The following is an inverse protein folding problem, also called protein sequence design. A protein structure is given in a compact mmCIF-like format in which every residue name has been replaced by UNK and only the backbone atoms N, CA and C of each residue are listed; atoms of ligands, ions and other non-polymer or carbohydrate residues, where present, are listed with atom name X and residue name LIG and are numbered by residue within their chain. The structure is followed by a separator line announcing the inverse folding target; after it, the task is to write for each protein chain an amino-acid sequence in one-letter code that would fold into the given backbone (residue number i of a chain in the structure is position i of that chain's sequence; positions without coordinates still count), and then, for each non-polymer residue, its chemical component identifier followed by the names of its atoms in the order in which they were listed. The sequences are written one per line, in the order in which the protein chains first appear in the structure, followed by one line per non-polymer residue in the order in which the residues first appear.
data_IF_413864342383
#
_entry.id   IF_413864342383
#
_cell.length_a   1.000
_cell.length_b   1.000
_cell.length_c   1.000
_cell.angle_alpha   90.00
_cell.angle_beta   90.00
_cell.angle_gamma   90.00
#
_symmetry.space_group_name_H-M   'P 1'
#
loop_
_entity.id
_entity.type
_entity.pdbx_description
1 polymer ?
#
# COMPACT_ATOMS: atom_id res chain seq x y z
N UNK A 1 8.47 1.92 -5.50
CA UNK A 1 7.38 2.62 -4.59
C UNK A 1 7.01 2.78 -5.77
N UNK A 2 5.76 2.53 -6.01
CA UNK A 2 4.71 2.64 -7.13
C UNK A 2 4.63 4.44 -7.28
N UNK A 3 4.74 4.70 -8.22
CA UNK A 3 4.21 6.15 -8.64
C UNK A 3 3.17 5.64 -9.53
N UNK A 4 2.25 6.17 -9.40
CA UNK A 4 1.22 6.26 -10.35
C UNK A 4 1.09 7.75 -11.28
N UNK A 5 1.63 8.54 -10.91
CA UNK A 5 1.78 10.15 -11.50
C UNK A 5 2.18 10.07 -13.23
N UNK A 6 1.06 10.39 -13.84
CA UNK A 6 1.76 11.16 -15.39
C UNK A 6 2.88 11.43 -15.22
N UNK A 7 4.19 11.35 -15.82
CA UNK A 7 5.33 11.85 -16.22
C UNK A 7 4.97 13.09 -16.70
N UNK A 8 3.96 13.54 -17.69
CA UNK A 8 3.62 14.75 -18.37
C UNK A 8 2.86 16.18 -16.73
N UNK A 9 2.17 15.96 -16.40
CA UNK A 9 1.69 16.40 -14.88
C UNK A 9 3.15 17.14 -14.49
N UNK A 10 4.10 16.07 -13.83
CA UNK A 10 5.20 16.39 -13.27
C UNK A 10 6.07 17.68 -13.82
N UNK A 11 5.88 18.02 -15.58
CA UNK A 11 6.94 18.88 -15.46
C UNK A 11 6.35 20.39 -14.55
N UNK A 12 4.96 20.11 -14.68
CA UNK A 12 4.60 22.08 -14.30
C UNK A 12 4.70 22.01 -12.35
N UNK A 13 4.88 21.11 -11.58
CA UNK A 13 5.42 21.35 -10.42
C UNK A 13 6.45 21.77 -9.99
N UNK A 14 6.80 22.77 -8.99
CA UNK A 14 7.94 24.05 -9.00
C UNK A 14 8.43 22.97 -7.49
N UNK A 15 8.94 21.83 -7.52
CA UNK A 15 9.30 20.69 -5.95
C UNK A 15 10.59 20.61 -6.69
N UNK A 16 11.03 20.48 -5.15
CA UNK A 16 12.98 20.41 -5.28
C UNK A 16 13.27 18.66 -6.34
N UNK A 17 12.06 17.89 -5.67
CA UNK A 17 12.50 16.58 -5.07
C UNK A 17 10.85 15.69 -5.77
N UNK A 18 10.89 15.35 -7.41
CA UNK A 18 9.57 14.93 -8.00
C UNK A 18 9.32 13.85 -7.49
N UNK A 19 9.99 12.88 -7.13
CA UNK A 19 10.25 11.49 -6.90
C UNK A 19 9.59 11.41 -5.76
N UNK A 20 9.70 11.95 -4.65
CA UNK A 20 9.65 11.88 -3.57
C UNK A 20 7.81 12.86 -3.09
N UNK A 21 7.61 13.44 -3.66
CA UNK A 21 6.56 14.38 -4.09
C UNK A 21 5.42 13.71 -4.35
N UNK A 22 5.24 12.30 -5.58
CA UNK A 22 4.77 11.72 -6.44
C UNK A 22 4.44 10.38 -5.04
N UNK A 23 5.41 9.81 -4.06
CA UNK A 23 4.97 8.96 -3.41
C UNK A 23 3.97 9.48 -2.74
N UNK A 24 4.46 10.56 -1.78
CA UNK A 24 3.57 11.63 -0.75
C UNK A 24 2.21 11.20 -1.65
N UNK A 25 2.07 12.08 -2.50
CA UNK A 25 0.64 12.11 -3.11
C UNK A 25 0.13 10.59 -3.65
N UNK A 26 0.40 9.76 -4.16
CA UNK A 26 -0.21 8.09 -4.34
C UNK A 26 -0.16 8.04 -2.83
N UNK A 27 0.76 8.45 -1.68
CA UNK A 27 0.17 7.78 -0.53
C UNK A 27 -1.25 8.62 -0.09
N UNK A 28 -1.34 9.40 -0.32
CA UNK A 28 -2.19 10.57 0.23
C UNK A 28 -3.69 9.98 -0.48
N UNK A 29 -3.81 10.07 -1.73
CA UNK A 29 -4.82 9.37 -2.69
C UNK A 29 -5.48 8.12 -2.20
N UNK A 30 -4.46 7.04 -2.05
CA UNK A 30 -4.42 6.05 -1.84
C UNK A 30 -5.55 5.55 -0.18
N UNK A 31 -5.12 6.51 0.65
CA UNK A 31 -5.84 6.57 1.88
C UNK A 31 -6.92 7.05 2.05
N UNK A 32 -7.05 8.41 0.89
CA UNK A 32 -8.51 9.10 0.93
C UNK A 32 -9.88 8.05 0.04
N UNK A 33 -8.95 7.28 -0.99
CA UNK A 33 -10.14 6.35 -1.62
C UNK A 33 -9.70 5.00 -0.21
N UNK A 34 -9.27 4.78 0.68
CA UNK A 34 -9.49 3.89 1.54
C UNK A 34 -10.52 4.44 2.65
N UNK A 35 -10.32 5.20 2.97
CA UNK A 35 -11.52 5.99 4.06
C UNK A 35 -12.85 6.32 3.21
N UNK A 36 -13.03 6.73 2.00
CA UNK A 36 -14.11 6.47 1.67
C UNK A 36 -14.84 5.58 1.02
N UNK A 37 -14.12 4.14 0.93
CA UNK A 37 -14.81 2.93 0.94
C UNK A 37 -14.95 2.41 2.53
N UNK A 38 -13.89 3.09 3.68
CA UNK A 38 -14.52 2.24 5.21
C UNK A 38 -16.05 3.17 5.54
N UNK A 39 -15.95 4.04 4.76
CA UNK A 39 -17.33 5.29 5.18
C UNK A 39 -18.78 4.66 4.54
N UNK A 40 -18.31 3.78 3.56
CA UNK A 40 -19.21 3.26 2.48
C UNK A 40 -20.02 4.47 1.59
N UNK A 41 -19.58 5.16 1.44
CA UNK A 41 -19.90 6.60 0.84
C UNK A 41 -20.41 6.15 -0.60
N UNK A 42 -19.15 5.64 -1.67
CA UNK A 42 -19.56 4.66 -2.72
C UNK A 42 -20.60 3.98 -3.09
N UNK A 43 -21.42 3.32 -1.25
CA UNK A 43 -22.77 2.40 -1.61
C UNK A 43 -23.73 3.07 -1.93
N UNK A 44 -23.40 4.81 -1.71
CA UNK A 44 -24.58 5.49 -1.60
C UNK A 44 -25.16 5.99 -2.63
N UNK A 45 -23.95 6.02 -3.94
CA UNK A 45 -24.32 6.26 -5.06
C UNK A 45 -24.03 4.89 -6.31
N UNK A 46 -25.52 4.93 -6.87
CA UNK A 46 -25.86 3.78 -7.75
C UNK A 46 -25.11 3.46 -8.90
N UNK A 47 -24.35 4.76 -9.29
CA UNK A 47 -23.38 4.29 -10.51
C UNK A 47 -22.15 4.04 -10.58
N UNK A 48 -22.17 3.94 -9.05
CA UNK A 48 -20.69 3.06 -8.50
C UNK A 48 -20.33 1.73 -8.25
N UNK A 49 -21.81 1.35 -7.78
CA UNK A 49 -22.02 -0.03 -7.28
C UNK A 49 -22.01 -0.93 -8.44
N UNK A 50 -22.35 -0.61 -9.23
CA UNK A 50 -22.63 -1.32 -10.94
C UNK A 50 -20.96 -1.80 -11.45
N UNK A 51 -20.51 -1.14 -11.55
CA UNK A 51 -18.86 -0.84 -11.73
C UNK A 51 -17.72 -1.76 -10.76
N UNK A 52 -18.17 -1.47 -9.28
CA UNK A 52 -17.08 -2.09 -8.29
C UNK A 52 -17.76 -3.57 -8.31
N UNK A 53 -18.83 -4.07 -8.66
CA UNK A 53 -19.03 -5.85 -8.59
C UNK A 53 -18.49 -5.96 -10.12
N UNK A 54 -18.54 -6.19 -10.91
CA UNK A 54 -18.17 -6.70 -12.25
C UNK A 54 -16.23 -6.83 -12.31
N UNK A 55 -15.53 -5.55 -11.18
CA UNK A 55 -14.08 -5.62 -11.01
C UNK A 55 -13.65 -7.19 -9.83
N UNK A 56 -14.91 -6.94 -9.07
CA UNK A 56 -14.62 -7.87 -7.90
C UNK A 56 -15.11 -9.27 -8.16
N UNK A 57 -16.03 -9.22 -9.12
CA UNK A 57 -16.38 -10.77 -9.81
C UNK A 57 -15.13 -11.13 -11.27
N UNK A 58 -14.58 -10.58 -11.52
CA UNK A 58 -12.99 -10.49 -12.34
C UNK A 58 -11.62 -10.93 -11.78
N UNK A 59 -11.56 -10.15 -10.66
CA UNK A 59 -10.54 -10.78 -9.65
C UNK A 59 -10.69 -12.14 -8.80
N UNK A 60 -12.24 -12.39 -8.59
CA UNK A 60 -11.98 -13.88 -7.98
C UNK A 60 -12.14 -14.44 -9.15
N UNK A 61 -12.24 -15.01 -10.29
CA UNK A 61 -12.33 -15.48 -11.41
C UNK A 61 -10.46 -15.83 -11.95
N UNK A 62 -10.03 -14.64 -11.82
CA UNK A 62 -8.13 -14.74 -11.92
C UNK A 62 -7.62 -15.07 -11.12
N UNK A 63 -8.16 -14.57 -9.63
CA UNK A 63 -7.62 -15.75 -8.69
C UNK A 63 -7.63 -16.94 -8.04
N UNK A 64 -7.25 -18.03 -9.04
CA UNK A 64 -7.71 -19.05 -7.93
C UNK A 64 -6.19 -19.34 -7.32
N UNK A 65 -6.24 -19.06 -6.37
CA UNK A 65 -5.16 -19.59 -5.36
C UNK A 65 -4.59 -18.74 -4.61
N UNK A 66 -3.64 -19.00 -3.26
CA UNK A 66 -3.04 -17.84 -1.83
C UNK A 66 -2.00 -17.18 -2.53
N UNK A 67 -2.25 -16.33 -3.76
CA UNK A 67 -0.92 -15.38 -3.98
C UNK A 67 -0.66 -13.98 -2.93
N UNK A 68 0.81 -13.51 -3.03
CA UNK A 68 1.46 -12.99 -1.83
C UNK A 68 0.63 -11.54 -1.64
N UNK A 69 -0.19 -10.93 -3.28
CA UNK A 69 -0.65 -9.87 -2.96
C UNK A 69 -2.13 -9.69 -2.68
N UNK A 70 -2.87 -11.27 -2.62
CA UNK A 70 -4.20 -10.74 -2.97
C UNK A 70 -4.41 -10.65 -1.07
N UNK A 71 -5.53 -10.44 -0.78
CA UNK A 71 -5.66 -9.73 0.54
C UNK A 71 -4.97 -8.59 1.35
N UNK A 72 -4.18 -8.25 0.17
CA UNK A 72 -2.74 -6.81 0.90
C UNK A 72 -3.69 -5.45 0.63
N UNK A 73 -4.88 -5.14 -0.34
CA UNK A 73 -6.26 -4.03 -0.01
C UNK A 73 -7.34 -4.68 1.34
N UNK A 74 -7.42 -5.75 1.84
CA UNK A 74 -8.04 -5.88 2.74
C UNK A 74 -7.06 -5.51 4.16
N UNK A 75 -6.32 -6.17 3.87
CA UNK A 75 -5.54 -5.87 5.02
C UNK A 75 -4.66 -4.08 5.08
N UNK A 76 -4.77 -3.32 4.31
CA UNK A 76 -4.83 -1.91 4.20
C UNK A 76 -6.24 -1.45 4.53
N UNK A 77 -7.12 -1.77 4.22
CA UNK A 77 -8.63 -1.29 4.70
C UNK A 77 -9.06 -1.31 6.13
N UNK A 78 -8.43 -2.43 6.69
CA UNK A 78 -8.25 -3.07 8.26
C UNK A 78 -7.04 -1.99 8.89
N UNK A 79 -6.37 -1.55 8.47
CA UNK A 79 -5.66 -0.53 9.43
C UNK A 79 -6.20 0.63 8.82
N UNK A 80 -6.87 1.04 7.87
CA UNK A 80 -6.70 2.36 7.80
C UNK A 80 -8.67 2.44 8.55
N UNK A 81 -9.25 1.09 9.48
CA UNK A 81 -10.13 1.18 10.11
C UNK A 81 -9.51 0.64 11.74
N UNK A 82 -8.26 1.02 11.57
CA UNK A 82 -7.36 0.65 13.12
C UNK A 82 -7.44 -0.81 13.66
N UNK A 83 -7.86 -1.44 12.86
CA UNK A 83 -7.91 -2.76 13.46
C UNK A 83 -6.50 -3.68 12.86
N UNK A 84 -5.54 -3.78 13.65
CA UNK A 84 -4.23 -4.16 13.14
C UNK A 84 -4.32 -6.12 13.07
N UNK A 85 -4.61 -6.63 14.32
CA UNK A 85 -5.00 -8.02 14.32
C UNK A 85 -6.07 -8.62 13.09
N UNK A 86 -6.69 -7.69 12.49
CA UNK A 86 -7.57 -8.44 11.44
C UNK A 86 -6.63 -8.20 10.29
N UNK A 87 -5.56 -7.14 10.23
CA UNK A 87 -4.99 -6.93 8.81
C UNK A 87 -3.93 -7.64 8.88
N UNK A 88 -2.97 -8.53 9.92
CA UNK A 88 -2.13 -9.26 10.09
C UNK A 88 -2.84 -10.69 9.26
N UNK A 89 -4.34 -11.41 9.28
CA UNK A 89 -4.45 -12.46 9.39
C UNK A 89 -5.25 -11.85 7.87
N UNK A 90 -5.20 -11.02 7.30
CA UNK A 90 -5.66 -11.07 6.10
C UNK A 90 -4.05 -11.10 4.87
N UNK A 91 -2.98 -9.83 5.52
CA UNK A 91 -1.70 -10.32 4.47
C UNK A 91 -0.87 -9.23 5.72
N UNK A 92 0.11 -9.70 5.87
CA UNK A 92 1.64 -9.39 6.94
C UNK A 92 2.17 -8.88 6.04
N UNK A 93 2.71 -9.01 4.75
CA UNK A 93 3.33 -8.27 3.81
C UNK A 93 2.61 -6.89 3.57
N UNK A 94 1.31 -6.68 3.28
CA UNK A 94 0.37 -6.03 3.21
C UNK A 94 0.56 -4.80 4.48
N UNK A 95 0.45 -5.22 5.51
CA UNK A 95 0.49 -4.66 7.12
C UNK A 95 2.03 -3.98 7.10
N UNK A 96 2.93 -4.85 7.01
CA UNK A 96 4.49 -4.13 7.21
C UNK A 96 4.79 -3.34 6.04
N UNK A 97 4.27 -3.61 4.76
CA UNK A 97 4.03 -2.42 3.84
C UNK A 97 3.40 -1.09 4.34
N UNK A 98 2.40 -1.08 4.66
CA UNK A 98 1.82 -0.18 5.11
C UNK A 98 1.89 0.98 6.41
N UNK A 99 2.97 0.39 7.05
CA UNK A 99 3.45 0.79 8.21
C UNK A 99 4.72 0.99 7.46
N UNK A 100 5.55 0.93 6.75
CA UNK A 100 6.79 1.58 5.97
C UNK A 100 6.28 3.11 5.34
N UNK A 101 5.24 2.53 4.52
CA UNK A 101 4.72 3.33 3.76
C UNK A 101 4.14 5.00 4.69
N UNK A 102 3.36 4.54 5.60
CA UNK A 102 2.65 5.99 6.16
C UNK A 102 3.53 6.24 7.26
N UNK A 103 4.33 5.16 8.14
CA UNK A 103 5.40 5.71 9.05
C UNK A 103 6.67 6.49 8.01
N UNK A 104 6.96 6.63 7.03
CA UNK A 104 7.73 7.30 6.48
C UNK A 104 7.18 8.60 5.56
N UNK A 105 6.05 8.65 5.51
CA UNK A 105 5.79 9.58 4.74
C UNK A 105 5.96 10.94 5.10
N UNK A 106 5.85 11.53 6.60
CA UNK A 106 6.04 12.77 6.93
C UNK A 106 7.20 12.66 6.55
N UNK A 107 8.82 12.39 6.62
CA UNK A 107 10.04 11.97 5.58
C UNK A 107 10.24 12.11 4.30
N UNK A 108 8.96 11.85 3.71
CA UNK A 108 8.88 11.90 2.40
C UNK A 108 8.56 12.72 1.99
N UNK A 109 7.40 13.88 2.63
CA UNK A 109 7.21 15.09 2.49
C UNK A 109 8.08 16.17 2.54
N UNK A 110 8.81 16.05 3.80
CA UNK A 110 9.84 17.01 3.97
C UNK A 110 11.51 16.84 3.17
N UNK A 111 11.46 15.50 2.62
CA UNK A 111 12.30 15.53 1.30
C UNK A 111 11.26 15.92 0.30
N UNK A 112 10.27 15.53 -0.23
CA UNK A 112 9.89 16.89 -1.12
C UNK A 112 10.03 18.27 -1.33
N UNK A 113 9.66 18.96 -0.20
CA UNK A 113 9.92 20.34 0.05
C UNK A 113 11.11 20.66 0.23
N UNK A 114 12.41 20.02 0.10
CA UNK A 114 13.90 19.90 0.07
C UNK A 114 14.83 20.27 0.79
N UNK A 115 14.02 20.12 2.62
CA UNK A 115 14.76 20.09 3.16
C UNK A 115 16.09 18.93 3.69
N UNK A 116 17.47 19.07 4.23
CA UNK A 116 18.34 18.51 4.23
C UNK A 116 18.47 17.95 5.43
N UNK A 117 18.58 16.99 6.07
CA UNK A 117 18.70 16.54 7.16
C UNK A 117 20.07 14.80 7.28
N UNK A 118 20.50 14.38 8.40
CA UNK A 118 21.05 13.20 8.33
C UNK A 118 19.74 12.03 8.02
N UNK A 119 18.60 12.28 9.13
CA UNK A 119 17.82 11.05 8.81
C UNK A 119 16.97 10.95 7.64
N UNK A 120 16.87 12.33 7.04
CA UNK A 120 16.32 12.53 5.24
C UNK A 120 17.26 11.48 4.46
N UNK A 121 18.50 11.83 4.76
CA UNK A 121 19.31 11.26 4.31
C UNK A 121 19.17 9.87 3.99
N UNK A 122 19.19 9.00 5.47
CA UNK A 122 19.30 7.63 5.73
C UNK A 122 17.23 6.92 5.41
N UNK A 123 16.26 7.78 5.11
CA UNK A 123 15.30 7.46 4.35
C UNK A 123 15.58 7.44 2.99
N UNK A 124 16.09 8.20 1.93
CA UNK A 124 17.09 7.75 1.10
C UNK A 124 17.35 6.29 0.76
N UNK A 125 18.32 6.25 1.87
CA UNK A 125 18.79 4.84 1.35
C UNK A 125 18.03 3.72 1.44
N UNK A 126 16.78 4.29 2.59
CA UNK A 126 16.42 3.11 3.23
C UNK A 126 15.39 2.61 1.86
N UNK A 127 14.89 3.71 1.23
CA UNK A 127 13.85 3.72 -0.05
C UNK A 127 14.61 3.23 -0.70
N UNK A 128 15.95 3.54 -1.36
CA UNK A 128 16.53 2.57 -2.41
C UNK A 128 16.76 1.55 -2.03
N UNK A 129 16.88 0.80 -0.75
CA UNK A 129 16.75 -0.31 -0.50
C UNK A 129 15.88 -1.47 -0.70
N UNK A 130 14.80 -0.73 -0.20
CA UNK A 130 13.26 -1.32 -0.45
C UNK A 130 12.78 -1.49 -1.60
N UNK A 131 13.31 -0.78 -3.12
CA UNK A 131 13.24 -0.69 -4.22
C UNK A 131 14.40 -1.62 -5.08
N UNK A 132 15.38 -1.86 -4.75
CA UNK A 132 15.67 -2.92 -5.07
C UNK A 132 15.81 -4.09 -4.38
N UNK A 133 15.42 -4.45 -3.07
CA UNK A 133 15.06 -5.59 -2.10
C UNK A 133 13.77 -6.02 -2.60
N UNK A 134 13.11 -5.46 -3.28
CA UNK A 134 11.11 -5.34 -3.38
C UNK A 134 10.77 -6.65 -3.31
N UNK A 135 11.17 -7.53 -4.70
CA UNK A 135 11.13 -8.58 -4.70
C UNK A 135 11.41 -10.26 -3.70
N UNK A 136 12.65 -9.19 -3.34
CA UNK A 136 13.44 -10.60 -2.51
C UNK A 136 12.54 -10.51 -0.76
N UNK A 137 11.90 -9.53 -1.02
CA UNK A 137 11.32 -9.11 0.59
C UNK A 137 9.87 -9.54 0.25
N UNK A 138 9.02 -9.56 -0.91
CA UNK A 138 7.59 -10.02 -1.20
C UNK A 138 8.11 -11.82 -1.60
N UNK A 139 8.98 -12.61 -1.84
CA UNK A 139 9.52 -13.61 -1.56
C UNK A 139 9.88 -14.63 -0.12
N UNK A 140 10.43 -13.63 0.60
CA UNK A 140 10.70 -13.89 2.26
C UNK A 140 9.75 -13.77 2.96
N UNK A 141 8.92 -12.74 2.57
CA UNK A 141 7.31 -12.67 3.38
C UNK A 141 6.28 -13.93 2.91
N UNK A 142 6.71 -13.95 1.61
CA UNK A 142 5.15 -15.21 1.51
C UNK A 142 5.48 -16.18 1.83
N UNK A 143 6.77 -16.83 1.82
CA UNK A 143 6.92 -18.33 2.73
C UNK A 143 6.99 -17.71 3.84
N UNK A 144 7.31 -16.55 4.73
CA UNK A 144 6.86 -16.67 6.06
C UNK A 144 5.41 -16.74 6.26
N UNK A 145 4.44 -16.15 5.59
CA UNK A 145 3.09 -16.00 5.83
C UNK A 145 2.77 -17.93 5.45
N UNK A 146 3.27 -18.38 4.65
CA UNK A 146 2.60 -19.92 4.57
C UNK A 146 3.15 -20.56 5.70
N UNK A 147 4.29 -20.42 6.11
CA UNK A 147 4.82 -20.84 6.93
C UNK A 147 4.18 -20.64 8.54
N UNK A 148 3.61 -19.44 8.52
CA UNK A 148 3.01 -19.03 10.01
C UNK A 148 1.19 -19.50 9.68
N UNK A 149 0.66 -20.05 8.51
CA UNK A 149 -0.41 -20.39 8.20
C UNK A 149 -0.40 -22.15 8.41
N UNK A 150 1.20 -22.80 8.45
CA UNK A 150 0.96 -24.06 8.43
C UNK A 150 1.25 -24.32 10.02
N UNK A 151 1.85 -23.34 11.29
CA UNK A 151 2.25 -23.13 12.18
C UNK A 151 0.64 -23.09 12.98
N UNK A 152 -0.49 -22.54 12.40
CA UNK A 152 -1.82 -22.18 12.61
C UNK A 152 -2.14 -21.02 13.85
N UNK A 153 -0.45 -19.92 13.29
CA UNK A 153 -0.46 -19.23 14.72
C UNK A 153 -1.31 -17.82 13.61
N UNK A 154 -0.78 -17.70 12.35
CA UNK A 154 -2.17 -16.32 11.79
C UNK A 154 -2.60 -17.17 10.13
N UNK A 155 -3.69 -17.54 10.58
CA UNK A 155 -4.66 -18.49 9.40
C UNK A 155 -4.81 -17.35 7.99
N UNK A 156 -4.60 -17.84 7.09
CA UNK A 156 -5.01 -16.96 5.88
C UNK A 156 -6.02 -16.79 5.49
N UNK A 157 -7.11 -15.65 5.76
CA UNK A 157 -8.21 -15.66 5.54
C UNK A 157 -8.23 -15.01 4.18
N UNK A 158 -8.58 -15.89 3.28
CA UNK A 158 -8.84 -15.40 1.52
C UNK A 158 -10.13 -15.06 1.37
#
# INVERSE_FOLDING_TARGET
MLDLWPRFLLKYIPVKEKKYFCYSLTAICVSLVGLLYNTNFWHQSHLFSTGYSAIGSFREVVHIGRCPLCGGTRSFLSLLSGDVIKALHYNIFGTFLFAIIYGLLPFRIALALGFNSLILNKTKILDRWLENNFLYLLAIIFFVQVLLDRLGVFVWKG
#
